data_IF_954672263975
#
_entry.id   IF_954672263975
#
_cell.length_a   1.000
_cell.length_b   1.000
_cell.length_c   1.000
_cell.angle_alpha   90.00
_cell.angle_beta   90.00
_cell.angle_gamma   90.00
#
_symmetry.space_group_name_H-M   'P 1'
#
loop_
_entity.id
_entity.type
_entity.pdbx_description
1 polymer ?
#
# COMPACT_ATOMS: atom_id res chain seq x y z
N UNK A 1 0.18 -17.79 9.04
CA UNK A 1 0.34 -16.25 10.46
C UNK A 1 1.41 -15.61 9.86
N UNK A 2 2.81 -16.11 10.26
CA UNK A 2 3.84 -15.20 10.25
C UNK A 2 3.97 -14.79 8.73
N UNK A 3 4.27 -16.22 7.69
CA UNK A 3 4.62 -15.59 6.10
C UNK A 3 3.52 -14.42 5.81
N UNK A 4 2.07 -14.44 5.93
CA UNK A 4 1.26 -13.83 5.92
C UNK A 4 1.39 -12.57 6.31
N UNK A 5 1.55 -12.19 7.26
CA UNK A 5 1.87 -10.97 8.27
C UNK A 5 2.95 -10.09 7.41
N UNK A 6 4.21 -11.34 6.97
CA UNK A 6 5.63 -10.53 6.07
C UNK A 6 4.78 -10.19 4.80
N UNK A 7 4.09 -10.88 4.17
CA UNK A 7 3.71 -10.81 2.96
C UNK A 7 2.58 -9.14 2.90
N UNK A 8 2.17 -9.27 3.93
CA UNK A 8 1.06 -7.89 4.11
C UNK A 8 1.77 -6.93 4.16
N UNK A 9 2.60 -6.55 5.38
CA UNK A 9 3.65 -5.69 5.63
C UNK A 9 4.83 -5.36 4.24
N UNK A 10 5.43 -6.02 3.05
CA UNK A 10 5.92 -5.94 2.12
C UNK A 10 4.70 -5.33 1.09
N UNK A 11 3.18 -5.77 0.89
CA UNK A 11 2.90 -5.08 0.24
C UNK A 11 2.02 -3.60 0.83
N UNK A 12 2.01 -3.71 2.10
CA UNK A 12 2.19 -2.29 3.00
C UNK A 12 3.01 -1.60 2.39
N UNK A 13 4.20 -1.28 2.13
CA UNK A 13 5.24 -0.70 1.38
C UNK A 13 5.22 -0.45 0.04
N UNK A 14 4.90 -1.82 -0.65
CA UNK A 14 4.91 -1.29 -2.32
C UNK A 14 3.66 -0.40 -2.75
N UNK A 15 2.08 -0.61 -2.26
CA UNK A 15 1.17 0.08 -2.27
C UNK A 15 1.25 1.30 -1.66
N UNK A 16 1.79 1.86 -0.63
CA UNK A 16 2.69 3.32 -0.05
C UNK A 16 3.42 3.73 -1.09
N UNK A 17 4.53 3.24 -1.84
CA UNK A 17 5.35 3.75 -2.87
C UNK A 17 4.11 4.16 -3.95
N UNK A 18 3.33 3.20 -4.58
CA UNK A 18 2.59 3.48 -5.05
C UNK A 18 1.48 5.12 -4.97
N UNK A 19 1.23 4.84 -3.73
CA UNK A 19 0.42 6.02 -3.37
C UNK A 19 1.32 7.49 -2.98
N UNK A 20 2.68 6.98 -2.68
CA UNK A 20 3.50 8.54 -2.78
C UNK A 20 3.61 8.91 -4.76
N UNK A 21 3.90 8.11 -5.27
CA UNK A 21 4.10 8.25 -6.32
C UNK A 21 2.86 8.36 -6.98
N UNK A 22 1.68 8.27 -6.55
CA UNK A 22 0.28 9.25 -7.54
C UNK A 22 0.33 10.25 -6.57
N UNK A 23 0.45 10.78 -5.29
CA UNK A 23 0.73 11.95 -4.83
C UNK A 23 1.24 13.26 -5.53
N UNK A 24 2.55 12.63 -5.80
CA UNK A 24 3.40 13.22 -7.02
C UNK A 24 3.21 14.23 -8.47
N UNK A 25 2.15 12.49 -8.97
CA UNK A 25 1.94 13.35 -10.20
C UNK A 25 0.38 13.95 -10.05
N UNK A 26 -0.32 13.65 -9.01
CA UNK A 26 -1.01 14.98 -8.61
C UNK A 26 -0.95 16.06 -8.53
N UNK A 27 0.21 16.31 -7.54
CA UNK A 27 0.38 17.60 -7.55
C UNK A 27 1.37 18.07 -8.65
N UNK A 28 1.97 17.24 -9.18
CA UNK A 28 2.90 17.75 -10.64
C UNK A 28 1.80 18.05 -12.02
N UNK A 29 0.11 17.96 -11.88
CA UNK A 29 -0.81 17.62 -13.05
C UNK A 29 -0.68 16.59 -13.78
N UNK A 30 -0.48 15.27 -13.80
CA UNK A 30 0.32 14.81 -14.66
C UNK A 30 -1.10 13.69 -14.56
N UNK A 31 -2.15 14.29 -15.27
CA UNK A 31 -3.64 13.26 -15.65
C UNK A 31 -2.95 12.18 -15.93
N UNK A 32 -2.84 11.75 -16.77
CA UNK A 32 -2.10 10.24 -17.12
C UNK A 32 -1.84 9.21 -15.93
N UNK A 33 -0.39 9.69 -15.98
CA UNK A 33 0.24 8.98 -14.62
C UNK A 33 -1.03 8.97 -13.13
N UNK A 34 -1.54 9.92 -12.94
CA UNK A 34 -2.51 10.16 -11.52
C UNK A 34 -3.14 9.23 -12.06
N UNK A 35 -4.41 8.97 -13.19
CA UNK A 35 -5.36 7.90 -13.26
C UNK A 35 -4.55 6.58 -13.46
N UNK A 36 -3.95 6.17 -14.14
CA UNK A 36 -3.23 4.89 -14.08
C UNK A 36 -2.90 4.64 -12.86
N UNK A 37 -2.52 5.44 -12.28
CA UNK A 37 -1.61 5.07 -10.77
C UNK A 37 -2.91 4.89 -9.78
N UNK A 38 -4.24 5.70 -9.73
CA UNK A 38 -5.38 5.62 -8.92
C UNK A 38 -5.99 4.46 -9.35
N UNK A 39 -5.83 3.91 -10.55
CA UNK A 39 -6.53 2.92 -10.97
C UNK A 39 -5.66 1.65 -10.37
N UNK A 40 -4.60 1.51 -10.24
CA UNK A 40 -3.59 0.58 -10.30
C UNK A 40 -3.79 0.19 -8.24
N UNK A 41 -3.99 1.39 -7.55
CA UNK A 41 -4.07 1.81 -5.88
C UNK A 41 -5.23 0.86 -5.50
N UNK A 42 -6.40 1.62 -6.23
CA UNK A 42 -7.76 0.82 -6.02
C UNK A 42 -7.98 -0.46 -6.08
N UNK A 43 -7.47 -1.31 -7.63
CA UNK A 43 -7.04 -3.04 -7.89
C UNK A 43 -6.75 -3.60 -6.70
N UNK A 44 -5.54 -3.00 -6.08
CA UNK A 44 -4.65 -3.17 -5.08
C UNK A 44 -4.62 -3.58 -3.61
N UNK A 45 -5.76 -2.04 -3.55
CA UNK A 45 -6.45 -2.32 -2.28
C UNK A 45 -7.66 -3.16 -2.09
N UNK A 46 -8.17 -2.78 -3.22
CA UNK A 46 -9.65 -3.93 -3.21
C UNK A 46 -8.87 -5.55 -3.02
N UNK A 47 -8.61 -6.05 -3.70
CA UNK A 47 -8.04 -7.02 -3.33
C UNK A 47 -6.95 -7.60 -1.96
N UNK A 48 -6.08 -6.73 -1.35
CA UNK A 48 -5.81 -6.41 -0.24
C UNK A 48 -6.73 -6.63 1.20
N UNK A 49 -7.99 -5.90 0.57
CA UNK A 49 -9.01 -5.56 1.24
C UNK A 49 -9.90 -7.14 1.61
N UNK A 50 -9.64 -7.65 -0.14
CA UNK A 50 -10.41 -9.25 0.23
C UNK A 50 -9.99 -10.19 0.83
N UNK A 51 -8.57 -10.22 0.50
CA UNK A 51 -7.94 -11.17 1.59
C UNK A 51 -7.78 -11.09 3.43
N UNK A 52 -7.43 -9.48 3.49
CA UNK A 52 -7.81 -9.53 5.01
C UNK A 52 -9.04 -10.21 5.49
N UNK A 53 -9.60 -9.47 5.16
CA UNK A 53 -11.43 -9.64 5.55
C UNK A 53 -11.56 -11.20 5.69
N UNK A 54 -11.07 -12.19 4.53
CA UNK A 54 -11.72 -13.46 4.25
C UNK A 54 -11.46 -14.10 5.43
N UNK A 55 -10.41 -14.16 6.59
CA UNK A 55 -10.98 -14.59 7.73
C UNK A 55 -11.51 -14.17 8.88
N UNK A 56 -12.35 -13.50 8.72
CA UNK A 56 -13.40 -13.45 9.87
C UNK A 56 -13.13 -13.23 11.45
N UNK A 57 -12.03 -12.99 11.68
CA UNK A 57 -11.61 -13.49 13.24
C UNK A 57 -10.43 -11.98 14.03
N UNK A 58 -9.76 -12.10 14.77
CA UNK A 58 -8.91 -11.84 15.17
C UNK A 58 -7.49 -11.59 14.79
N UNK A 59 -7.52 -12.62 13.87
CA UNK A 59 -6.35 -12.68 13.09
C UNK A 59 -6.51 -11.20 11.86
N UNK A 60 -7.22 -11.01 11.67
CA UNK A 60 -7.86 -9.68 10.82
C UNK A 60 -7.29 -7.96 11.70
N UNK A 61 -6.74 -8.44 12.90
CA UNK A 61 -6.38 -7.03 13.23
C UNK A 61 -5.27 -7.22 13.03
N UNK A 62 -4.16 -8.52 13.47
CA UNK A 62 -2.57 -8.73 12.91
C UNK A 62 -2.46 -8.50 11.73
N UNK A 63 -3.30 -8.68 10.82
CA UNK A 63 -2.68 -8.66 9.11
C UNK A 63 -3.08 -6.92 8.93
N UNK A 64 -3.72 -6.28 9.64
CA UNK A 64 -4.20 -4.68 9.25
C UNK A 64 -2.92 -3.97 9.91
N UNK A 65 -2.31 -4.56 10.89
CA UNK A 65 -1.42 -4.24 11.75
C UNK A 65 -0.06 -3.94 11.07
N UNK A 66 -0.10 -5.35 10.55
CA UNK A 66 1.06 -5.71 9.45
C UNK A 66 1.24 -5.09 8.08
N UNK A 67 0.10 -4.60 7.64
CA UNK A 67 -0.24 -3.49 6.56
C UNK A 67 0.20 -2.88 6.61
N UNK A 68 -0.58 -1.98 8.03
CA UNK A 68 -0.42 -0.70 8.44
C UNK A 68 1.21 0.05 8.57
N UNK A 69 1.90 -0.96 9.44
CA UNK A 69 3.45 -1.38 9.43
C UNK A 69 3.93 -0.58 8.31
N UNK A 70 3.89 -1.63 7.32
CA UNK A 70 4.28 -1.81 5.88
C UNK A 70 3.93 -0.64 5.51
N UNK A 71 2.90 0.09 5.56
CA UNK A 71 2.46 0.96 4.77
C UNK A 71 3.86 2.67 5.32
N UNK A 72 3.27 2.44 6.28
CA UNK A 72 4.40 3.83 7.48
C UNK A 72 5.87 3.41 7.00
N UNK A 73 6.56 2.48 6.52
CA UNK A 73 7.56 2.22 6.37
C UNK A 73 7.92 2.32 4.70
N UNK A 74 6.96 2.52 4.02
CA UNK A 74 6.97 2.51 2.55
C UNK A 74 6.92 3.76 2.62
N UNK A 75 6.44 5.30 3.58
CA UNK A 75 7.01 6.52 3.03
C UNK A 75 7.77 6.89 3.74
N UNK A 76 8.12 6.75 4.64
CA UNK A 76 9.78 6.80 4.95
C UNK A 76 10.41 6.24 3.85
N UNK A 77 10.66 5.54 3.67
CA UNK A 77 11.42 4.83 2.10
C UNK A 77 11.24 6.04 1.17
N UNK A 78 10.37 5.78 0.80
CA UNK A 78 9.91 7.20 -0.54
C UNK A 78 10.72 8.53 -0.24
N UNK A 79 10.15 9.07 0.65
CA UNK A 79 10.64 10.93 1.09
C UNK A 79 12.49 10.39 1.51
N UNK A 80 12.48 9.44 2.31
CA UNK A 80 14.43 9.50 3.07
C UNK A 80 14.65 9.31 1.59
N UNK A 81 14.65 8.64 0.35
CA UNK A 81 15.66 8.41 -1.14
C UNK A 81 15.66 9.21 -1.94
N UNK A 82 15.07 10.68 -1.67
CA UNK A 82 14.63 11.43 -2.48
C UNK A 82 14.78 11.42 -3.98
N UNK A 83 14.10 9.82 -4.19
CA UNK A 83 14.21 9.79 -5.89
C UNK A 83 12.60 9.58 -5.96
N UNK A 84 11.83 9.30 -5.40
CA UNK A 84 10.46 9.33 -5.84
C UNK A 84 9.15 10.51 -6.04
#
# INVERSE_FOLDING_TARGET
MVIQLILLFIAGIVVDLLVTRYTKSVAERKIWSATFLSGTITFANYILLTVILSEGSMNCIFDIMAYAGGNTVGTYVALMKRGF
#
